data_IF_659437345797
#
_entry.id   IF_659437345797
#
_cell.length_a   1.000
_cell.length_b   1.000
_cell.length_c   1.000
_cell.angle_alpha   90.00
_cell.angle_beta   90.00
_cell.angle_gamma   90.00
#
_symmetry.space_group_name_H-M   'P 1'
#
loop_
_entity.id
_entity.type
_entity.pdbx_description
1 polymer ?
#
# COMPACT_ATOMS: atom_id res chain seq x y z
N UNK A 1 -7.78 21.59 8.64
CA UNK A 1 -6.20 21.65 7.34
C UNK A 1 -5.87 20.36 7.72
N UNK A 2 -5.29 19.63 8.97
CA UNK A 2 -4.60 18.60 8.58
C UNK A 2 -4.94 17.38 8.63
N UNK A 3 -6.69 17.38 8.68
CA UNK A 3 -7.60 16.60 8.02
C UNK A 3 -7.81 16.25 6.68
N UNK A 4 -7.49 17.47 6.26
CA UNK A 4 -7.77 17.44 4.71
C UNK A 4 -6.55 17.03 4.18
N UNK A 5 -5.40 17.36 4.08
CA UNK A 5 -4.41 16.63 3.90
C UNK A 5 -4.02 15.05 4.26
N UNK A 6 -4.63 14.83 5.24
CA UNK A 6 -4.62 13.19 5.29
C UNK A 6 -5.59 12.79 4.54
N UNK A 7 -6.80 12.88 4.42
CA UNK A 7 -7.24 12.47 3.08
C UNK A 7 -7.11 12.27 1.79
N UNK A 8 -6.49 13.55 1.43
CA UNK A 8 -5.46 13.70 -0.07
C UNK A 8 -4.80 12.79 0.07
N UNK A 9 -3.63 12.44 0.97
CA UNK A 9 -2.63 11.23 0.75
C UNK A 9 -3.03 9.83 0.66
N UNK A 10 -4.84 9.98 1.62
CA UNK A 10 -5.22 8.63 1.42
C UNK A 10 -5.74 8.29 0.34
N UNK A 11 -6.10 9.37 -0.45
CA UNK A 11 -6.66 8.98 -1.75
C UNK A 11 -5.56 8.81 -2.64
N UNK A 12 -4.33 9.72 -2.37
CA UNK A 12 -3.52 9.26 -3.77
C UNK A 12 -2.79 7.40 -3.36
N UNK A 13 -3.05 7.47 -2.20
CA UNK A 13 -2.40 6.04 -1.64
C UNK A 13 -3.21 4.76 -2.40
N UNK A 14 -4.74 5.02 -2.26
CA UNK A 14 -5.90 4.34 -2.95
C UNK A 14 -5.60 4.10 -4.45
N UNK A 15 -5.78 5.30 -5.32
CA UNK A 15 -4.93 5.38 -6.66
C UNK A 15 -4.16 4.91 -6.96
N UNK A 16 -2.90 4.95 -6.41
CA UNK A 16 -1.44 4.72 -7.22
C UNK A 16 -1.71 2.76 -6.47
N UNK A 17 -2.12 2.03 -5.39
CA UNK A 17 -2.45 0.88 -5.71
C UNK A 17 -3.62 0.14 -6.42
N UNK A 18 -4.37 1.33 -6.40
CA UNK A 18 -5.69 0.96 -7.34
C UNK A 18 -4.81 0.68 -8.96
N UNK A 19 -4.43 1.83 -8.96
CA UNK A 19 -3.45 1.37 -10.64
C UNK A 19 -2.63 0.06 -10.88
N UNK A 20 -1.88 0.12 -9.92
CA UNK A 20 -1.36 -1.29 -10.14
C UNK A 20 -2.18 -2.57 -10.05
N UNK A 21 -3.00 -2.34 -8.84
CA UNK A 21 -4.00 -3.89 -9.39
C UNK A 21 -4.47 -3.81 -10.81
N UNK A 22 -4.71 -2.73 -10.90
CA UNK A 22 -5.61 -2.59 -12.29
C UNK A 22 -4.87 -3.15 -13.37
N UNK A 23 -3.29 -2.78 -13.71
CA UNK A 23 -2.66 -3.46 -14.36
C UNK A 23 -2.28 -4.73 -14.56
N UNK A 24 -2.24 -5.22 -12.88
CA UNK A 24 -1.72 -6.67 -13.09
C UNK A 24 -3.42 -7.49 -13.47
N UNK A 25 -4.42 -7.00 -13.37
CA UNK A 25 -5.90 -7.88 -13.54
C UNK A 25 -5.94 -7.61 -15.05
N UNK A 26 -5.29 -6.39 -15.57
CA UNK A 26 -5.54 -6.40 -17.06
C UNK A 26 -4.71 -7.38 -17.79
N UNK A 27 -3.64 -7.69 -17.06
CA UNK A 27 -2.34 -8.44 -18.15
C UNK A 27 -1.66 -9.33 -16.97
N UNK A 28 -2.47 -10.15 -16.52
CA UNK A 28 -1.87 -11.15 -15.28
C UNK A 28 -0.53 -11.68 -16.04
N UNK A 29 -0.78 -12.29 -16.93
CA UNK A 29 0.35 -13.30 -17.72
C UNK A 29 1.86 -12.40 -18.34
N UNK A 30 1.76 -11.21 -18.39
CA UNK A 30 2.81 -9.90 -18.72
C UNK A 30 3.22 -9.97 -16.97
N UNK A 31 2.24 -9.56 -15.77
CA UNK A 31 3.03 -9.42 -14.93
C UNK A 31 3.49 -10.62 -14.17
N UNK A 32 3.37 -11.98 -14.08
CA UNK A 32 3.82 -13.55 -13.95
C UNK A 32 5.40 -13.46 -14.52
N UNK A 33 5.34 -13.00 -15.72
CA UNK A 33 6.52 -12.82 -16.39
C UNK A 33 7.38 -12.03 -15.60
N UNK A 34 6.86 -10.71 -15.44
CA UNK A 34 8.11 -9.70 -14.92
C UNK A 34 8.66 -10.71 -13.79
N UNK A 35 8.33 -11.39 -12.78
CA UNK A 35 7.85 -11.97 -11.40
C UNK A 35 8.99 -13.40 -12.07
N UNK A 36 8.92 -13.82 -13.08
CA UNK A 36 9.80 -14.59 -13.31
C UNK A 36 11.13 -14.48 -13.53
N UNK A 37 11.49 -13.31 -14.28
CA UNK A 37 12.29 -12.35 -14.47
C UNK A 37 13.46 -11.93 -13.44
N UNK A 38 13.24 -12.48 -12.29
CA UNK A 38 13.70 -11.78 -10.93
C UNK A 38 13.66 -13.24 -10.57
N UNK A 39 13.26 -14.62 -10.90
CA UNK A 39 13.62 -16.01 -10.28
C UNK A 39 12.61 -16.49 -9.49
N UNK A 40 11.93 -15.58 -9.15
CA UNK A 40 10.43 -16.05 -8.42
C UNK A 40 10.23 -17.15 -8.38
N UNK A 41 10.10 -17.80 -7.36
CA UNK A 41 8.45 -19.14 -7.85
C UNK A 41 7.85 -19.09 -7.96
N UNK A 42 6.70 -20.26 -9.08
CA UNK A 42 5.35 -19.71 -9.05
C UNK A 42 4.87 -18.35 -9.35
N UNK A 43 5.66 -17.96 -10.75
CA UNK A 43 5.21 -16.29 -10.79
C UNK A 43 3.71 -16.22 -11.06
N UNK A 44 3.33 -16.84 -11.79
CA UNK A 44 1.77 -16.61 -11.53
C UNK A 44 0.86 -16.39 -10.50
N UNK A 45 1.16 -17.30 -9.46
CA UNK A 45 0.74 -17.42 -7.88
C UNK A 45 0.98 -16.19 -7.27
N UNK A 46 2.05 -15.63 -7.32
CA UNK A 46 2.47 -14.33 -6.64
C UNK A 46 2.26 -13.27 -7.29
N UNK A 47 1.47 -12.93 -8.60
CA UNK A 47 0.90 -12.21 -9.48
C UNK A 47 -0.14 -11.96 -8.92
N UNK A 48 -1.18 -13.20 -8.80
CA UNK A 48 -2.41 -12.77 -8.09
C UNK A 48 -2.44 -12.56 -6.89
N UNK A 49 -1.61 -13.06 -5.93
CA UNK A 49 -1.17 -12.50 -4.61
C UNK A 49 -0.92 -11.53 -4.33
N UNK A 50 -0.58 -10.52 -4.91
CA UNK A 50 0.24 -9.13 -5.11
C UNK A 50 -0.98 -8.44 -6.00
N UNK A 51 -1.79 -9.09 -6.85
CA UNK A 51 -3.13 -8.01 -7.39
C UNK A 51 -3.95 -8.05 -6.11
N UNK A 52 -4.58 -8.87 -5.32
CA UNK A 52 -5.24 -8.80 -4.41
C UNK A 52 -4.92 -8.56 -2.98
N UNK A 53 -3.66 -7.99 -2.95
CA UNK A 53 -3.05 -7.62 -1.81
C UNK A 53 -3.16 -5.94 -1.97
N UNK A 54 -2.98 -5.54 -3.08
CA UNK A 54 -2.85 -4.47 -3.41
C UNK A 54 -4.64 -3.89 -3.18
N UNK A 55 -5.61 -4.96 -4.02
CA UNK A 55 -7.01 -4.14 -3.68
C UNK A 55 -7.30 -3.93 -2.28
N UNK A 56 -6.91 -5.13 -1.29
CA UNK A 56 -6.99 -4.91 -0.14
C UNK A 56 -6.56 -3.92 0.40
N UNK A 57 -5.47 -2.83 0.27
CA UNK A 57 -4.96 -1.65 0.50
C UNK A 57 -5.42 -0.51 0.36
N UNK A 58 -6.17 -0.49 -1.26
CA UNK A 58 -7.04 0.46 -1.77
C UNK A 58 -8.08 0.48 -0.86
N UNK A 59 -8.74 -0.84 0.00
CA UNK A 59 -9.72 -0.59 0.77
C UNK A 59 -9.12 -0.35 2.18
N UNK A 60 -8.28 -0.71 1.92
CA UNK A 60 -8.06 0.22 3.19
C UNK A 60 -7.52 1.42 3.87
N UNK A 61 -6.97 1.73 2.81
CA UNK A 61 -7.16 3.67 2.44
C UNK A 61 -8.36 3.94 2.31
N UNK A 62 -9.16 3.68 1.80
CA UNK A 62 -10.64 4.44 1.41
C UNK A 62 -11.45 4.34 2.67
N UNK A 63 -11.85 3.35 2.88
CA UNK A 63 -12.29 3.16 4.11
C UNK A 63 -11.71 3.80 5.28
N UNK A 64 -10.51 3.53 5.59
CA UNK A 64 -9.53 4.19 6.66
C UNK A 64 -9.74 2.86 8.11
N UNK A 65 -10.30 1.69 7.44
CA UNK A 65 -9.84 0.37 8.45
C UNK A 65 -9.02 -0.28 8.18
N UNK A 66 -7.85 -0.55 9.47
CA UNK A 66 -6.54 -1.44 9.67
C UNK A 66 -5.71 -0.35 8.96
N UNK A 67 -6.00 0.72 8.75
CA UNK A 67 -5.03 2.22 8.10
C UNK A 67 -3.81 2.11 8.20
N UNK A 68 -3.38 1.95 9.72
CA UNK A 68 -2.04 1.50 10.17
C UNK A 68 -1.40 0.27 10.04
N UNK A 69 -1.92 -0.51 9.81
CA UNK A 69 -1.42 -1.72 9.66
C UNK A 69 -1.53 -1.94 8.20
N UNK A 70 -2.37 -1.35 7.35
CA UNK A 70 -2.13 -1.32 5.66
C UNK A 70 -0.99 -0.50 5.35
N UNK A 71 -0.72 0.29 6.13
CA UNK A 71 0.60 1.32 5.38
C UNK A 71 2.02 0.84 6.16
N UNK A 72 1.93 0.26 6.77
CA UNK A 72 3.00 -0.16 7.59
C UNK A 72 3.37 -1.83 6.62
N UNK A 73 2.43 -2.51 5.96
CA UNK A 73 2.49 -3.76 5.51
C UNK A 73 2.45 -2.97 3.68
N UNK A 74 2.49 -2.15 3.37
CA UNK A 74 2.32 -1.70 2.17
C UNK A 74 3.77 -1.13 2.17
N UNK A 75 4.62 -0.21 2.96
CA UNK A 75 5.67 0.06 2.87
C UNK A 75 6.77 -0.95 3.30
N UNK A 76 6.60 -2.02 3.78
CA UNK A 76 7.53 -3.51 3.74
C UNK A 76 7.11 -3.42 1.86
N UNK A 77 6.24 -3.73 1.87
CA UNK A 77 5.90 -4.51 0.30
C UNK A 77 6.40 -3.72 -0.50
N UNK A 78 6.30 -2.39 -0.95
CA UNK A 78 7.32 -1.59 -1.66
C UNK A 78 8.46 -1.67 -1.61
N UNK A 79 8.85 -1.42 -0.16
CA UNK A 79 10.36 -1.96 -0.04
C UNK A 79 11.07 -3.14 -0.32
N UNK A 80 10.11 -4.05 -0.69
CA UNK A 80 10.35 -5.85 -1.36
C UNK A 80 10.65 -5.06 -2.58
N UNK A 81 9.83 -4.96 -3.49
CA UNK A 81 9.25 -4.01 -4.69
C UNK A 81 10.82 -3.37 -5.13
N UNK A 82 10.90 -2.14 -4.30
CA UNK A 82 12.39 -1.67 -4.52
C UNK A 82 13.37 -2.69 -4.84
N UNK A 83 13.58 -3.73 -3.63
CA UNK A 83 15.07 -4.25 -4.00
C UNK A 83 14.99 -5.43 -4.93
N UNK A 84 13.70 -5.53 -4.91
CA UNK A 84 13.69 -6.95 -6.03
C UNK A 84 13.89 -6.58 -7.89
N UNK A 85 12.91 -5.51 -7.68
CA UNK A 85 12.64 -5.22 -9.20
C UNK A 85 13.95 -4.11 -9.62
N UNK A 86 14.19 -2.78 -8.28
CA UNK A 86 14.73 -1.64 -8.95
C UNK A 86 16.19 -2.10 -7.84
N UNK A 87 17.00 -2.83 -7.90
CA UNK A 87 17.99 -3.01 -6.91
C UNK A 87 19.00 -2.92 -7.42
N UNK A 88 20.43 -2.86 -6.60
CA UNK A 88 22.13 -2.40 -7.57
C UNK A 88 21.74 -3.62 -8.37
N UNK A 89 21.59 -4.97 -8.56
CA UNK A 89 21.69 -5.65 -9.53
C UNK A 89 21.32 -5.08 -11.35
N UNK A 90 20.88 -3.73 -11.11
CA UNK A 90 19.72 -3.24 -12.36
C UNK A 90 20.27 -2.19 -12.56
N UNK A 91 21.24 -1.45 -11.57
CA UNK A 91 21.80 -0.10 -12.32
C UNK A 91 22.54 0.29 -13.22
N UNK A 92 23.54 -0.90 -13.53
CA UNK A 92 24.95 -0.93 -14.54
C UNK A 92 24.27 -0.33 -15.49
N UNK A 93 24.58 0.71 -16.29
CA UNK A 93 24.09 1.34 -16.94
C UNK A 93 22.53 1.65 -17.67
N UNK A 94 21.86 1.57 -16.44
CA UNK A 94 20.73 1.79 -16.64
C UNK A 94 20.55 2.78 -15.07
N UNK A 95 20.64 4.45 -15.55
CA UNK A 95 20.23 5.37 -14.50
C UNK A 95 18.81 5.56 -13.99
N UNK A 96 18.01 5.47 -15.03
CA UNK A 96 16.45 5.38 -14.36
C UNK A 96 15.82 4.16 -13.45
N UNK A 97 16.48 2.83 -13.67
CA UNK A 97 16.34 2.20 -12.40
C UNK A 97 17.01 2.31 -11.23
N UNK A 98 17.95 3.23 -11.22
CA UNK A 98 18.47 3.61 -9.90
C UNK A 98 17.44 5.25 -9.67
N UNK A 99 17.07 5.76 -10.42
CA UNK A 99 15.71 6.85 -10.29
C UNK A 99 14.70 5.97 -9.48
N UNK A 100 14.31 5.03 -10.02
CA UNK A 100 13.17 3.88 -9.37
C UNK A 100 13.15 3.46 -8.16
N UNK A 101 14.43 3.06 -7.88
CA UNK A 101 14.69 2.63 -6.18
C UNK A 101 14.67 3.77 -5.84
N UNK A 102 14.97 4.66 -6.08
CA UNK A 102 15.07 6.14 -4.53
C UNK A 102 13.66 6.52 -4.79
N UNK A 103 12.84 6.29 -5.99
CA UNK A 103 10.87 6.68 -5.58
C UNK A 103 10.69 6.10 -5.04
N UNK A 104 10.85 4.65 -4.86
CA UNK A 104 10.04 3.40 -3.74
C UNK A 104 10.61 4.14 -2.43
N UNK A 105 11.88 4.95 -1.99
CA UNK A 105 11.93 5.26 -0.71
C UNK A 105 10.75 6.92 -0.25
N UNK A 106 10.90 7.51 -0.95
CA UNK A 106 9.89 8.47 -1.07
C UNK A 106 8.31 8.26 -0.80
N UNK A 107 8.43 6.48 -1.46
CA UNK A 107 6.51 6.26 -1.20
C UNK A 107 6.40 5.90 0.07
N UNK A 108 7.71 4.73 0.45
CA UNK A 108 7.72 4.43 1.92
C UNK A 108 8.43 5.43 3.17
N UNK A 109 8.14 6.67 2.58
CA UNK A 109 8.67 7.49 3.87
C UNK A 109 6.97 7.75 4.06
N UNK A 110 6.61 8.46 3.42
CA UNK A 110 5.39 8.59 3.22
C UNK A 110 3.86 7.84 3.84
N UNK A 111 4.37 6.05 3.53
CA UNK A 111 3.58 5.00 4.16
C UNK A 111 3.95 5.55 5.24
N UNK A 112 4.89 5.38 6.44
CA UNK A 112 5.46 5.59 7.26
C UNK A 112 5.34 6.43 7.96
N UNK A 113 5.11 8.00 7.63
CA UNK A 113 4.27 9.10 8.09
C UNK A 113 2.38 8.50 8.26
N UNK A 114 2.07 8.05 7.29
CA UNK A 114 0.79 7.26 7.30
C UNK A 114 0.73 6.27 8.45
N UNK A 115 1.42 5.70 8.60
CA UNK A 115 1.11 4.50 9.83
C UNK A 115 1.37 5.24 10.94
N UNK A 116 2.30 6.39 11.33
CA UNK A 116 2.18 7.15 12.29
C UNK A 116 1.32 8.06 12.96
N UNK A 117 0.78 8.48 11.65
CA UNK A 117 -0.44 9.78 12.13
C UNK A 117 -1.52 8.88 12.04
N UNK A 118 -2.08 7.48 11.39
CA UNK A 118 -3.19 7.29 11.08
C UNK A 118 -4.44 7.88 10.18
N UNK A 119 -5.55 7.30 10.44
CA UNK A 119 -6.38 7.69 9.41
C UNK A 119 -6.68 9.18 8.91
N UNK A 120 -6.77 10.38 10.07
CA UNK A 120 -7.19 11.04 10.02
C UNK A 120 -8.82 11.03 10.79
N UNK A 121 -10.00 11.84 10.56
CA UNK A 121 -11.14 11.74 11.25
C UNK A 121 -12.38 12.14 10.41
N UNK A 122 -11.92 12.39 8.91
CA UNK A 122 -12.79 11.83 7.45
C UNK A 122 -12.79 10.66 6.65
N UNK A 123 -14.00 10.67 6.45
CA UNK A 123 -14.45 9.28 5.37
C UNK A 123 -13.59 7.72 5.73
N UNK A 124 -13.69 8.19 7.76
CA UNK A 124 -13.60 6.51 8.43
C UNK A 124 -14.68 5.63 8.71
N UNK A 125 -14.60 4.54 8.19
CA UNK A 125 -15.38 3.33 8.62
C UNK A 125 -14.97 2.79 10.27
N UNK A 126 -16.34 3.62 11.75
CA UNK A 126 -15.86 2.97 12.49
C UNK A 126 -16.13 1.65 12.95
N UNK A 127 -14.41 0.64 13.15
CA UNK A 127 -15.38 -0.39 14.05
C UNK A 127 -16.35 -0.28 14.54
N UNK A 128 -17.48 -1.30 14.89
CA UNK A 128 -18.41 -1.51 15.73
C UNK A 128 -17.98 -1.61 17.20
N UNK A 129 -18.56 -0.32 17.47
CA UNK A 129 -17.97 0.46 19.04
C UNK A 129 -18.95 -0.59 20.10
N UNK A 130 -18.33 -1.22 20.56
CA UNK A 130 -18.26 -1.83 22.19
C UNK A 130 -17.55 -0.57 23.33
N UNK A 131 -17.22 0.61 23.01
CA UNK A 131 -17.16 1.45 23.75
C UNK A 131 -17.83 2.45 24.65
N UNK A 132 -19.19 2.26 23.87
CA UNK A 132 -20.41 3.37 24.10
C UNK A 132 -21.26 2.59 25.25
N UNK A 133 -20.85 1.17 25.53
CA UNK A 133 -21.81 0.63 26.39
C UNK A 133 -21.53 0.86 28.12
N UNK A 134 -20.11 1.39 28.16
CA UNK A 134 -19.88 1.25 29.24
C UNK A 134 -19.44 2.26 30.13
N UNK A 135 -19.65 3.62 29.04
CA UNK A 135 -20.14 4.96 29.62
C UNK A 135 -22.21 5.53 30.26
N UNK A 136 -22.77 4.49 29.40
CA UNK A 136 -24.32 4.89 29.60
C UNK A 136 -24.38 4.05 31.30
N UNK A 137 -23.52 2.92 31.46
CA UNK A 137 -23.30 2.37 32.83
C UNK A 137 -23.06 3.02 34.31
N UNK A 138 -22.23 4.36 33.79
CA UNK A 138 -21.78 5.07 34.47
C UNK A 138 -23.12 6.85 35.13
N UNK A 139 -23.54 6.47 34.07
CA UNK A 139 -24.59 8.11 34.04
C UNK A 139 -25.87 7.76 34.31
N UNK A 140 -26.40 6.16 34.33
CA UNK A 140 -27.36 5.88 35.02
C UNK A 140 -27.25 4.95 36.80
#
# INVERSE_FOLDING_TARGET
>A
MKSAAVLVARLIFAVVFGMAAVFKFVDMGATATYIAAIGFPAPLLFAWLAAFFEVALVIAFLTGLYFREAALLAAAYVLFLAFAFHGPSHWAGNQMEFGFFVDHFSFIAGLLFAFAHGPGDKMILQRGGTANKFEERKNG
#
